data_IF_484343631008
#
_entry.id   IF_484343631008
#
_cell.length_a   1.000
_cell.length_b   1.000
_cell.length_c   1.000
_cell.angle_alpha   90.00
_cell.angle_beta   90.00
_cell.angle_gamma   90.00
#
_symmetry.space_group_name_H-M   'P 1'
#
loop_
_entity.id
_entity.type
_entity.pdbx_description
1 polymer ?
#
# COMPACT_ATOMS: atom_id res chain seq x y z
N UNK A 1 18.05 14.14 10.75
CA UNK A 1 17.18 13.23 10.71
C UNK A 1 16.11 13.56 9.34
N UNK A 2 16.30 12.23 8.29
CA UNK A 2 15.38 12.40 7.36
C UNK A 2 14.04 12.75 7.83
N UNK A 3 13.09 13.17 7.32
CA UNK A 3 11.91 13.44 7.30
C UNK A 3 10.82 12.43 7.39
N UNK A 4 11.53 11.10 6.30
CA UNK A 4 10.87 10.08 6.43
C UNK A 4 11.73 8.92 6.74
N UNK A 5 11.03 7.89 8.03
CA UNK A 5 11.73 6.44 8.32
C UNK A 5 11.58 5.83 7.29
N UNK A 6 12.88 5.31 6.92
CA UNK A 6 13.14 4.49 5.79
C UNK A 6 12.66 3.05 6.34
N UNK A 7 12.80 2.71 7.59
CA UNK A 7 12.68 1.37 7.72
C UNK A 7 11.24 1.16 8.03
N UNK A 8 9.88 1.87 8.52
CA UNK A 8 9.01 2.16 8.81
C UNK A 8 8.78 1.75 7.16
N UNK A 9 8.91 2.32 6.55
CA UNK A 9 8.22 2.30 4.69
C UNK A 9 8.37 1.37 4.33
N UNK A 10 9.99 0.32 4.47
CA UNK A 10 10.64 -0.81 3.82
C UNK A 10 9.72 -1.83 4.55
N UNK A 11 9.49 -1.53 5.88
CA UNK A 11 8.33 -2.95 6.39
C UNK A 11 6.92 -2.98 5.59
N UNK A 12 6.68 -1.67 5.49
CA UNK A 12 5.10 -1.76 4.70
C UNK A 12 5.11 -2.08 3.30
N UNK A 13 6.49 -1.67 2.54
CA UNK A 13 6.84 -1.95 1.15
C UNK A 13 6.93 -4.25 1.71
N UNK A 14 7.46 -4.37 2.57
CA UNK A 14 7.77 -6.09 2.63
C UNK A 14 6.05 -6.61 2.32
N UNK A 15 5.52 -5.94 3.49
CA UNK A 15 3.75 -6.24 3.90
C UNK A 15 3.28 -6.37 2.01
N UNK A 16 3.66 -4.98 1.31
CA UNK A 16 2.92 -4.83 -0.42
C UNK A 16 3.40 -6.15 -1.17
N UNK A 17 4.64 -6.20 -1.05
CA UNK A 17 5.32 -7.24 -1.93
C UNK A 17 5.13 -8.94 -1.55
N UNK A 18 4.65 -9.05 -0.55
CA UNK A 18 4.64 -10.38 -0.38
C UNK A 18 3.08 -10.52 -0.63
N UNK A 19 2.01 -10.34 0.08
CA UNK A 19 0.88 -9.89 -0.68
C UNK A 19 0.88 -10.01 -2.08
N UNK A 20 1.03 -8.88 -3.22
CA UNK A 20 1.36 -9.21 -4.19
C UNK A 20 1.47 -10.74 -4.35
N UNK A 21 3.21 -11.10 -4.37
CA UNK A 21 3.33 -12.74 -4.46
C UNK A 21 2.56 -13.38 -3.97
N UNK A 22 1.62 -13.50 -3.33
CA UNK A 22 0.84 -14.35 -2.42
C UNK A 22 -0.38 -14.48 -3.56
N UNK A 23 -0.67 -13.17 -4.07
CA UNK A 23 -1.84 -13.03 -4.51
C UNK A 23 -1.57 -13.97 -6.64
N UNK A 24 -0.44 -13.99 -7.36
CA UNK A 24 -0.63 -14.63 -8.01
C UNK A 24 -0.81 -16.08 -8.57
N UNK A 25 -0.68 -16.99 -7.72
CA UNK A 25 -2.09 -17.81 -7.89
C UNK A 25 -3.34 -17.76 -8.32
N UNK A 26 -3.99 -16.71 -7.76
CA UNK A 26 -5.53 -16.83 -7.69
C UNK A 26 -5.61 -15.55 -8.92
N UNK A 27 -4.54 -15.06 -9.50
CA UNK A 27 -4.65 -14.10 -10.79
C UNK A 27 -4.84 -14.90 -12.30
N UNK A 28 -4.28 -16.17 -11.91
CA UNK A 28 -4.33 -17.32 -12.96
C UNK A 28 -5.87 -17.82 -13.12
N UNK A 29 -6.77 -17.75 -12.52
CA UNK A 29 -8.01 -18.50 -11.92
C UNK A 29 -9.28 -17.84 -12.96
N UNK A 30 -9.74 -18.73 -13.23
CA UNK A 30 -11.02 -18.33 -14.15
C UNK A 30 -12.23 -17.67 -12.84
N UNK A 31 -12.99 -16.76 -13.82
CA UNK A 31 -13.77 -16.09 -12.79
C UNK A 31 -14.68 -17.33 -12.12
N UNK A 32 -15.25 -18.07 -12.41
CA UNK A 32 -15.86 -19.26 -12.18
C UNK A 32 -15.24 -19.90 -11.26
N UNK A 33 -13.84 -20.71 -11.33
CA UNK A 33 -12.87 -21.04 -10.11
C UNK A 33 -13.39 -20.24 -9.19
N UNK A 34 -12.97 -19.15 -9.39
CA UNK A 34 -12.52 -18.15 -7.98
C UNK A 34 -13.90 -18.11 -7.58
N UNK A 35 -14.75 -17.39 -7.88
CA UNK A 35 -16.31 -17.60 -7.03
C UNK A 35 -16.69 -18.35 -6.47
N UNK A 36 -16.44 -20.17 -7.11
CA UNK A 36 -16.70 -21.22 -6.34
C UNK A 36 -15.84 -21.56 -5.17
N UNK A 37 -14.39 -21.21 -4.88
CA UNK A 37 -13.34 -21.23 -4.15
C UNK A 37 -13.61 -20.27 -2.92
N UNK A 38 -13.97 -20.54 -1.80
CA UNK A 38 -14.21 -19.64 -0.68
C UNK A 38 -13.06 -19.18 0.44
N UNK A 39 -12.00 -20.46 0.17
CA UNK A 39 -10.49 -20.24 0.08
C UNK A 39 -9.91 -19.19 -0.47
N UNK A 40 -9.71 -19.44 -1.41
CA UNK A 40 -9.56 -18.64 -2.43
C UNK A 40 -9.63 -17.06 -1.90
N UNK A 41 -11.38 -16.74 -2.29
CA UNK A 41 -11.89 -15.79 -2.48
C UNK A 41 -11.40 -14.98 -0.78
N UNK A 42 -11.49 -15.15 0.32
CA UNK A 42 -11.32 -15.26 1.12
C UNK A 42 -10.04 -14.33 1.40
N UNK A 43 -9.02 -15.27 1.03
CA UNK A 43 -7.79 -14.97 1.12
C UNK A 43 -6.85 -13.99 -0.01
N UNK A 44 -7.85 -13.67 -1.24
CA UNK A 44 -7.38 -12.67 -1.78
C UNK A 44 -8.09 -11.22 -1.02
N UNK A 45 -9.38 -11.20 -0.80
CA UNK A 45 -10.10 -10.33 -0.10
C UNK A 45 -9.22 -10.05 1.18
N UNK A 46 -8.38 -10.94 1.82
CA UNK A 46 -7.89 -10.57 2.90
C UNK A 46 -5.88 -9.87 2.65
N UNK A 47 -5.68 -10.42 2.16
CA UNK A 47 -4.53 -9.75 0.91
C UNK A 47 -4.11 -8.71 0.60
N UNK A 48 -5.39 -8.32 -0.25
CA UNK A 48 -5.78 -6.93 -1.25
C UNK A 48 -6.17 -6.13 0.30
N UNK A 49 -6.94 -6.05 1.56
CA UNK A 49 -7.14 -5.89 2.63
C UNK A 49 -5.30 -5.17 3.09
N UNK A 50 -5.14 -6.13 3.72
CA UNK A 50 -3.39 -5.57 3.87
C UNK A 50 -2.80 -5.04 3.47
N UNK A 51 -2.40 -5.37 2.31
CA UNK A 51 -2.11 -4.40 1.07
C UNK A 51 -2.56 -3.10 0.69
N UNK A 52 -3.60 -2.71 0.88
CA UNK A 52 -4.11 -1.28 0.95
C UNK A 52 -3.93 -0.79 2.23
N UNK A 53 -3.85 -0.90 3.19
CA UNK A 53 -3.53 -0.56 4.15
C UNK A 53 -2.20 -0.24 4.73
N UNK A 54 -1.30 -1.34 4.26
CA UNK A 54 0.31 -0.88 3.75
C UNK A 54 0.49 0.28 3.25
N UNK A 55 -0.65 0.25 2.04
CA UNK A 55 -0.05 1.96 1.50
C UNK A 55 -0.45 3.35 1.66
N UNK A 56 -1.51 3.08 2.51
CA UNK A 56 -2.03 4.28 3.30
C UNK A 56 -1.52 4.55 4.20
N UNK A 57 -0.48 3.41 4.78
CA UNK A 57 0.47 3.63 6.11
C UNK A 57 1.19 4.05 5.69
N UNK A 58 1.87 3.87 4.27
CA UNK A 58 3.03 5.05 3.91
C UNK A 58 2.59 6.25 3.43
N UNK A 59 1.65 6.29 2.58
CA UNK A 59 0.82 7.56 2.20
C UNK A 59 1.10 8.56 3.57
N UNK A 60 0.12 8.01 4.31
CA UNK A 60 0.14 8.81 6.09
C UNK A 60 1.40 9.11 6.46
N UNK A 61 2.43 7.98 6.88
CA UNK A 61 3.56 8.35 7.15
C UNK A 61 4.18 9.50 6.54
N UNK A 62 4.25 9.46 5.08
CA UNK A 62 5.60 10.48 4.27
C UNK A 62 4.63 11.74 4.42
N UNK A 63 2.99 11.95 4.28
CA UNK A 63 2.45 13.20 5.00
C UNK A 63 2.66 14.03 6.04
N UNK A 64 2.96 13.05 7.08
CA UNK A 64 2.87 13.81 8.67
C UNK A 64 4.11 14.08 8.65
N UNK A 65 5.03 13.27 8.16
CA UNK A 65 7.02 13.39 8.24
C UNK A 65 7.36 14.89 7.34
N UNK A 66 6.30 14.82 6.68
CA UNK A 66 6.63 16.41 5.83
C UNK A 66 5.99 17.19 6.55
N UNK A 67 5.23 17.22 7.44
CA UNK A 67 4.69 18.49 8.24
C UNK A 67 3.21 18.71 8.03
N UNK A 68 3.02 18.27 7.25
CA UNK A 68 1.46 18.35 7.01
C UNK A 68 0.36 17.21 8.06
N UNK A 69 -1.00 17.55 8.59
CA UNK A 69 -2.00 17.04 9.05
C UNK A 69 -2.20 15.43 8.41
N UNK A 70 -2.23 14.84 9.62
CA UNK A 70 -2.82 12.76 8.89
C UNK A 70 -4.15 13.37 7.91
N UNK A 71 -4.60 12.55 7.00
CA UNK A 71 -5.77 12.59 6.28
C UNK A 71 -6.66 11.81 6.98
N UNK A 72 -8.42 12.79 6.58
CA UNK A 72 -9.44 12.04 7.22
C UNK A 72 -9.85 10.43 6.47
N UNK A 73 -9.35 10.01 5.69
CA UNK A 73 -9.84 9.05 5.38
C UNK A 73 -9.05 8.48 4.29
N UNK A 74 -9.26 7.17 3.54
CA UNK A 74 -7.94 6.40 2.50
C UNK A 74 -7.87 7.18 1.35
N UNK A 75 -8.61 7.35 0.87
CA UNK A 75 -8.89 8.43 -0.75
C UNK A 75 -7.84 9.63 -0.59
N UNK A 76 -8.35 10.41 0.73
CA UNK A 76 -7.97 11.57 0.86
C UNK A 76 -6.36 11.32 1.02
N UNK A 77 -5.77 10.17 1.91
CA UNK A 77 -4.52 10.23 1.91
C UNK A 77 -3.71 10.29 0.51
N UNK A 78 -4.10 9.39 -0.74
CA UNK A 78 -3.64 9.39 -1.93
C UNK A 78 -3.40 10.58 -2.91
N UNK A 79 -4.67 10.94 -2.90
CA UNK A 79 -4.98 13.10 -3.09
C UNK A 79 -3.88 13.88 -2.53
N UNK A 80 -3.88 13.44 -1.42
CA UNK A 80 -2.92 14.92 -0.50
C UNK A 80 -1.35 14.65 -0.85
N UNK A 81 -0.96 13.18 -0.96
CA UNK A 81 0.17 13.01 -1.08
C UNK A 81 0.88 13.16 -2.91
N UNK A 82 -0.12 13.11 -3.79
CA UNK A 82 0.22 13.51 -5.27
C UNK A 82 -0.21 14.97 -5.19
N UNK A 83 -0.41 15.61 -4.06
CA UNK A 83 -0.57 17.75 -4.54
C UNK A 83 0.90 17.70 -3.70
N UNK A 84 1.42 16.97 -2.72
CA UNK A 84 2.07 17.42 -1.60
C UNK A 84 3.67 17.38 -1.94
N UNK A 85 3.89 15.80 -3.16
CA UNK A 85 4.96 15.32 -4.20
C UNK A 85 4.64 15.08 -5.31
N UNK A 86 5.58 15.67 -6.11
CA UNK A 86 5.70 15.23 -7.70
C UNK A 86 6.17 13.67 -7.34
N UNK A 87 5.59 12.39 -8.25
CA UNK A 87 5.87 11.27 -8.67
C UNK A 87 7.72 11.25 -8.10
N UNK A 88 8.44 12.31 -9.19
CA UNK A 88 10.00 11.41 -9.13
C UNK A 88 10.24 12.34 -7.50
N UNK A 89 9.86 12.91 -6.60
CA UNK A 89 10.17 13.32 -5.09
C UNK A 89 9.75 12.09 -4.51
N UNK A 90 8.44 11.41 -4.64
CA UNK A 90 7.92 10.31 -4.02
C UNK A 90 9.12 9.09 -4.36
N UNK A 91 9.36 8.72 -5.35
CA UNK A 91 10.16 7.60 -5.72
C UNK A 91 11.66 7.84 -4.71
N UNK A 92 11.64 9.33 -4.90
CA UNK A 92 13.23 9.35 -4.15
C UNK A 92 13.18 9.18 -2.17
N UNK A 93 12.50 9.90 -1.81
CA UNK A 93 12.22 8.98 -0.79
C UNK A 93 11.47 7.70 -0.03
N UNK A 94 10.99 6.65 -1.21
CA UNK A 94 10.73 4.93 -1.15
C UNK A 94 12.25 4.78 -1.64
N UNK A 95 13.31 5.16 -2.23
CA UNK A 95 14.45 4.63 -2.60
C UNK A 95 15.61 4.87 -1.96
N UNK A 96 15.34 6.30 -1.99
CA UNK A 96 16.77 6.90 -1.51
C UNK A 96 17.44 6.38 -0.10
#
# INVERSE_FOLDING_TARGET
>A
MSPVEKDIVRKKLAVIIDNLKALEPIKGMSRADYIEDIYKRKAAERLLQELIEAAIDINTHIIVQIGNPAPDDYYESFIKLGELLPACQLVRLLTG
#
